data_IF_883598652708
#
_entry.id   IF_883598652708
#
_cell.length_a   1.000
_cell.length_b   1.000
_cell.length_c   1.000
_cell.angle_alpha   90.00
_cell.angle_beta   90.00
_cell.angle_gamma   90.00
#
_symmetry.space_group_name_H-M   'P 1'
#
loop_
_entity.id
_entity.type
_entity.pdbx_description
1 polymer ?
#
# COMPACT_ATOMS: atom_id res chain seq x y z
N UNK A 1 -15.92 2.42 -38.23
CA UNK A 1 -16.22 3.54 -36.79
C UNK A 1 -15.95 3.15 -35.27
N UNK A 2 -16.33 1.91 -34.79
CA UNK A 2 -16.29 1.45 -33.53
C UNK A 2 -14.68 0.97 -33.26
N UNK A 3 -14.06 0.11 -34.08
CA UNK A 3 -12.67 -0.25 -33.97
C UNK A 3 -11.51 1.23 -33.84
N UNK A 4 -12.02 1.88 -34.28
CA UNK A 4 -10.53 3.65 -34.47
C UNK A 4 -11.45 4.06 -33.31
N UNK A 5 -12.90 4.22 -32.32
CA UNK A 5 -13.07 4.44 -31.24
C UNK A 5 -12.36 3.78 -29.77
N UNK A 6 -12.26 2.64 -30.28
CA UNK A 6 -12.05 1.84 -29.28
C UNK A 6 -10.68 1.71 -29.28
N UNK A 7 -9.59 2.10 -29.85
CA UNK A 7 -8.00 2.34 -30.21
C UNK A 7 -7.79 3.82 -29.99
N UNK A 8 -8.44 4.47 -29.95
CA UNK A 8 -8.42 5.90 -29.35
C UNK A 8 -8.47 5.77 -27.81
N UNK A 9 -9.43 5.62 -27.03
CA UNK A 9 -9.84 5.32 -26.05
C UNK A 9 -8.86 4.42 -25.36
N UNK A 10 -8.48 3.01 -25.75
CA UNK A 10 -6.99 2.75 -25.22
C UNK A 10 -5.91 3.54 -25.34
N UNK A 11 -5.86 4.47 -26.01
CA UNK A 11 -4.46 5.43 -26.19
C UNK A 11 -4.81 6.22 -25.00
N UNK A 12 -5.92 6.53 -25.04
CA UNK A 12 -6.16 7.75 -23.83
C UNK A 12 -5.49 7.36 -22.36
N UNK A 13 -6.50 5.99 -22.07
CA UNK A 13 -5.73 5.87 -20.64
C UNK A 13 -4.28 5.65 -20.58
N UNK A 14 -3.56 4.99 -21.67
CA UNK A 14 -2.21 4.59 -21.37
C UNK A 14 -1.86 5.72 -21.59
N UNK A 15 -2.08 6.95 -21.52
CA UNK A 15 -0.95 8.42 -21.90
C UNK A 15 -1.06 9.05 -20.23
N UNK A 16 -2.07 8.00 -18.83
CA UNK A 16 -2.48 8.84 -17.95
C UNK A 16 -1.86 8.63 -17.21
N UNK A 17 -1.25 7.34 -16.72
CA UNK A 17 -0.24 6.60 -16.04
C UNK A 17 1.00 7.41 -15.76
N UNK A 18 1.83 7.31 -14.46
CA UNK A 18 2.90 7.32 -14.18
C UNK A 18 3.91 6.61 -14.43
N UNK A 19 4.70 6.86 -15.76
CA UNK A 19 5.83 6.08 -16.02
C UNK A 19 7.49 6.21 -15.48
N UNK A 20 8.27 5.31 -15.25
CA UNK A 20 9.47 5.50 -15.44
C UNK A 20 10.37 5.85 -17.13
N UNK A 21 11.20 6.97 -17.15
CA UNK A 21 11.93 7.29 -18.46
C UNK A 21 13.09 7.28 -17.82
N UNK A 22 14.41 6.98 -18.10
CA UNK A 22 15.56 7.16 -17.96
C UNK A 22 15.58 7.70 -16.30
N UNK A 23 15.64 7.11 -15.31
CA UNK A 23 15.26 7.68 -14.06
C UNK A 23 14.34 8.69 -13.47
N UNK A 24 13.63 9.32 -14.15
CA UNK A 24 12.38 10.39 -14.51
C UNK A 24 11.45 9.62 -14.19
N UNK A 25 10.25 10.00 -13.68
CA UNK A 25 8.88 10.35 -13.76
C UNK A 25 8.28 11.25 -14.77
N UNK A 26 7.65 10.32 -15.46
CA UNK A 26 7.01 10.88 -16.93
C UNK A 26 4.82 10.80 -17.02
N UNK A 27 4.52 11.64 -17.34
CA UNK A 27 2.83 11.18 -17.29
C UNK A 27 2.56 12.20 -18.35
N UNK A 28 1.49 11.72 -19.17
CA UNK A 28 1.03 12.26 -20.63
C UNK A 28 2.31 12.55 -21.12
N UNK A 29 3.15 11.96 -21.05
CA UNK A 29 4.74 12.23 -21.92
C UNK A 29 5.12 13.22 -21.54
N UNK A 30 4.51 14.21 -20.40
CA UNK A 30 5.57 15.12 -20.04
C UNK A 30 6.44 14.85 -18.67
N UNK A 31 7.27 15.11 -18.17
CA UNK A 31 7.98 15.03 -16.95
C UNK A 31 6.99 15.40 -15.63
N UNK A 32 7.38 14.02 -14.73
CA UNK A 32 6.88 14.25 -13.45
C UNK A 32 7.11 14.31 -12.35
N UNK A 33 6.98 15.68 -11.33
CA UNK A 33 7.96 15.59 -10.74
C UNK A 33 6.81 15.51 -8.79
N UNK A 34 7.36 14.65 -8.11
CA UNK A 34 7.00 14.04 -7.00
C UNK A 34 6.66 15.66 -6.37
N UNK A 35 5.58 16.06 -5.52
CA UNK A 35 4.90 16.69 -4.51
C UNK A 35 3.90 16.54 -3.84
N UNK A 36 4.43 15.29 -3.29
CA UNK A 36 3.60 14.92 -1.90
C UNK A 36 3.29 15.02 -0.61
N UNK A 37 2.50 14.61 0.07
CA UNK A 37 2.46 13.83 1.76
C UNK A 37 1.75 12.57 1.69
N UNK A 38 2.12 12.31 3.88
CA UNK A 38 1.58 10.88 3.59
C UNK A 38 0.11 11.38 4.71
N UNK A 39 -0.81 10.47 3.77
CA UNK A 39 -2.17 10.40 3.98
C UNK A 39 -2.95 8.64 4.12
N UNK A 40 -2.12 8.12 5.32
CA UNK A 40 -2.31 7.20 5.88
C UNK A 40 -3.96 6.82 5.94
N UNK A 41 -4.37 7.63 6.79
CA UNK A 41 -5.88 7.33 7.29
C UNK A 41 -6.84 7.98 6.33
N UNK A 42 -6.43 7.96 5.36
CA UNK A 42 -7.41 8.39 3.44
C UNK A 42 -8.93 7.47 3.85
N UNK A 43 -8.56 5.94 3.42
CA UNK A 43 -9.80 5.30 3.43
C UNK A 43 -10.92 5.14 4.85
N UNK A 44 -10.22 5.60 5.97
CA UNK A 44 -11.08 5.32 7.06
C UNK A 44 -11.89 7.03 6.82
N UNK A 45 -11.36 8.26 6.35
CA UNK A 45 -12.00 9.27 6.38
C UNK A 45 -13.18 9.34 5.00
N UNK A 46 -12.49 8.31 4.14
CA UNK A 46 -14.19 7.75 3.11
C UNK A 46 -14.17 7.33 3.37
N UNK A 47 -14.57 6.56 4.24
CA UNK A 47 -15.66 5.57 4.60
C UNK A 47 -17.27 6.20 5.02
N UNK A 48 -18.14 5.58 5.08
CA UNK A 48 -19.07 5.93 5.83
C UNK A 48 -19.66 5.39 6.93
N UNK A 49 -18.98 4.18 7.45
CA UNK A 49 -18.61 3.85 9.17
C UNK A 49 -18.13 4.38 9.90
N UNK A 50 -17.95 3.90 11.16
CA UNK A 50 -17.12 4.32 11.96
C UNK A 50 -15.37 5.21 11.33
N UNK A 51 -15.13 6.44 12.08
CA UNK A 51 -13.90 7.64 11.70
C UNK A 51 -14.61 7.97 10.50
N UNK A 52 -15.27 8.04 9.56
CA UNK A 52 -15.64 8.58 8.18
C UNK A 52 -16.19 9.97 8.39
N UNK A 53 -15.10 11.08 7.52
CA UNK A 53 -16.01 11.91 7.16
C UNK A 53 -15.63 12.75 5.82
N UNK A 54 -16.06 12.17 4.97
CA UNK A 54 -16.23 12.39 3.47
C UNK A 54 -16.39 13.97 3.05
N UNK A 55 -17.11 14.96 4.16
CA UNK A 55 -17.34 16.59 4.03
C UNK A 55 -15.52 16.91 4.19
N UNK A 56 -14.86 16.50 5.37
CA UNK A 56 -13.70 16.95 5.92
C UNK A 56 -12.84 15.92 4.63
N UNK A 57 -13.13 14.92 4.46
CA UNK A 57 -12.18 14.07 3.01
C UNK A 57 -11.71 15.88 1.87
N UNK A 58 -12.86 15.87 1.59
CA UNK A 58 -12.63 16.55 -0.10
C UNK A 58 -12.58 17.87 0.59
N UNK A 59 -12.19 18.63 1.66
CA UNK A 59 -11.83 19.85 2.21
C UNK A 59 -10.88 19.49 1.92
N UNK A 60 -10.11 18.58 2.89
CA UNK A 60 -8.77 18.30 2.59
C UNK A 60 -7.92 18.04 1.36
N UNK A 61 -8.75 17.42 0.38
CA UNK A 61 -8.19 17.15 -0.92
C UNK A 61 -7.93 18.26 -1.59
N UNK A 62 -9.32 19.53 -1.27
CA UNK A 62 -9.32 20.41 -2.33
C UNK A 62 -8.08 21.77 -1.52
N UNK A 63 -7.72 21.72 -0.46
CA UNK A 63 -6.56 22.28 0.26
C UNK A 63 -5.15 21.75 -0.13
N UNK A 64 -5.21 20.68 -0.18
CA UNK A 64 -4.14 19.73 -0.77
C UNK A 64 -3.56 20.44 -2.08
N UNK A 65 -4.73 20.41 -3.28
CA UNK A 65 -4.99 20.69 -4.30
C UNK A 65 -4.41 22.13 -4.60
N UNK A 66 -5.16 23.66 -3.47
CA UNK A 66 -4.90 24.47 -3.77
C UNK A 66 -3.17 24.69 -3.23
N UNK A 67 -2.60 24.01 -2.49
CA UNK A 67 -1.48 23.73 -2.30
C UNK A 67 -0.45 23.30 -3.34
N UNK A 68 -0.74 22.83 -4.15
CA UNK A 68 0.14 22.07 -5.17
C UNK A 68 0.61 20.71 -5.11
N UNK A 69 -0.09 19.96 -4.06
CA UNK A 69 0.11 18.61 -4.04
C UNK A 69 -0.62 17.62 -4.10
N UNK A 70 -0.14 16.70 -5.29
CA UNK A 70 -0.80 15.95 -6.37
C UNK A 70 -0.66 14.86 -6.04
N UNK A 71 0.19 14.11 -4.58
CA UNK A 71 0.97 13.04 -4.60
C UNK A 71 0.46 12.44 -3.27
N UNK A 72 -0.44 11.40 -2.90
CA UNK A 72 -0.85 11.14 -1.97
C UNK A 72 -0.38 9.38 -1.53
N UNK A 73 0.60 9.37 -0.32
CA UNK A 73 1.05 8.30 0.13
C UNK A 73 -0.27 7.81 1.19
N UNK A 74 -1.04 6.67 1.01
CA UNK A 74 -1.83 5.74 1.88
C UNK A 74 -1.65 4.44 2.24
N UNK A 75 -1.95 4.23 3.46
CA UNK A 75 -2.22 2.70 3.79
C UNK A 75 -3.54 2.17 3.07
N UNK A 76 -3.88 0.98 2.46
CA UNK A 76 -4.88 0.12 1.89
C UNK A 76 -5.85 -0.39 3.03
N UNK A 77 -5.09 -1.13 4.15
CA UNK A 77 -5.79 -0.69 5.77
C UNK A 77 -5.22 -1.44 6.19
N UNK A 78 -5.70 -1.32 8.03
CA UNK A 78 -4.85 -2.28 8.68
C UNK A 78 -5.30 -3.42 8.83
N UNK A 79 -4.48 -4.23 9.22
CA UNK A 79 -4.73 -5.82 9.97
C UNK A 79 -4.73 -6.11 11.06
N UNK A 80 -5.24 -7.29 11.41
CA UNK A 80 -5.50 -8.15 12.75
C UNK A 80 -6.59 -7.41 13.85
N UNK A 81 -6.46 -8.15 15.27
CA UNK A 81 -7.83 -7.81 15.50
C UNK A 81 -8.00 -6.72 16.00
N UNK A 82 -9.69 -5.99 15.66
CA UNK A 82 -9.83 -4.70 16.47
C UNK A 82 -9.23 -4.83 18.12
N UNK A 83 -9.82 -3.55 18.63
CA UNK A 83 -9.06 -3.34 19.95
C UNK A 83 -7.55 -3.72 20.62
N UNK A 84 -7.12 -3.27 19.92
CA UNK A 84 -5.62 -3.50 20.56
C UNK A 84 -5.23 -2.37 20.22
N UNK A 85 -4.68 -1.77 21.76
CA UNK A 85 -3.74 -0.96 21.80
C UNK A 85 -2.66 -0.15 20.75
N UNK A 86 -2.18 1.10 20.60
CA UNK A 86 -1.42 1.69 19.49
C UNK A 86 -1.55 1.25 18.19
N UNK A 87 -2.84 0.92 18.03
CA UNK A 87 -3.60 0.88 16.89
C UNK A 87 -4.18 0.88 16.14
N UNK A 88 -4.34 1.54 14.85
CA UNK A 88 -5.63 2.65 14.16
C UNK A 88 -6.59 1.38 13.88
N UNK A 89 -8.29 2.52 14.10
CA UNK A 89 -9.55 1.61 13.84
C UNK A 89 -10.19 2.43 12.65
N UNK A 90 -11.14 1.89 11.98
CA UNK A 90 -11.63 0.68 12.13
C UNK A 90 -10.68 -0.50 10.86
N UNK A 91 -10.04 -1.43 11.57
CA UNK A 91 -9.44 -2.59 10.76
C UNK A 91 -9.92 -2.75 9.77
N UNK A 92 -8.96 -2.65 8.19
CA UNK A 92 -9.72 -3.61 7.11
C UNK A 92 -9.98 -5.38 7.19
N UNK A 93 -9.14 -5.68 7.28
CA UNK A 93 -8.47 -6.81 7.30
C UNK A 93 -8.30 -7.52 9.25
N UNK A 94 -9.51 -7.93 9.61
CA UNK A 94 -9.78 -8.52 10.88
C UNK A 94 -8.75 -10.26 11.51
N UNK A 95 -9.40 -10.43 10.09
CA UNK A 95 -8.05 -12.31 9.94
C UNK A 95 -8.13 -12.54 8.32
N UNK A 96 -7.56 -13.33 7.88
CA UNK A 96 -7.06 -13.64 6.40
C UNK A 96 -8.13 -13.69 5.65
N UNK A 97 -8.45 -12.86 4.90
CA UNK A 97 -9.36 -13.00 3.76
C UNK A 97 -10.82 -12.38 4.28
N UNK A 98 -10.91 -11.69 5.23
CA UNK A 98 -12.41 -11.31 5.80
C UNK A 98 -12.21 -9.88 6.19
N UNK A 99 -12.80 -9.12 4.99
CA UNK A 99 -12.08 -7.78 4.67
C UNK A 99 -13.97 -6.74 5.45
N UNK A 100 -13.23 -5.62 5.65
CA UNK A 100 -13.93 -4.56 6.54
C UNK A 100 -14.89 -3.65 5.15
N UNK A 101 -15.92 -3.99 4.52
CA UNK A 101 -16.69 -3.64 3.35
C UNK A 101 -16.61 -1.91 3.56
N UNK A 102 -16.84 -1.70 4.10
CA UNK A 102 -16.79 0.29 4.18
C UNK A 102 -15.62 0.38 4.18
N UNK A 103 -14.47 0.20 4.75
CA UNK A 103 -13.02 0.88 4.47
C UNK A 103 -12.70 0.37 3.26
N UNK A 104 -13.35 -0.42 2.67
CA UNK A 104 -12.84 -0.80 0.93
C UNK A 104 -13.44 0.11 -0.06
N UNK A 105 -14.86 0.42 0.66
CA UNK A 105 -15.67 1.59 0.11
C UNK A 105 -15.03 2.77 0.54
N UNK A 106 -14.03 3.37 1.34
CA UNK A 106 -13.52 4.48 1.71
C UNK A 106 -12.46 4.67 0.53
N UNK A 107 -11.60 3.85 0.55
CA UNK A 107 -10.43 3.52 -0.53
C UNK A 107 -11.18 3.92 -1.95
N UNK A 108 -12.05 3.56 -2.01
CA UNK A 108 -12.58 3.55 -3.59
C UNK A 108 -13.36 4.78 -3.53
N UNK A 109 -14.02 5.82 -2.39
CA UNK A 109 -14.30 7.09 -2.65
C UNK A 109 -13.10 8.42 -2.66
N UNK A 110 -12.20 7.84 -1.92
CA UNK A 110 -10.82 8.27 -1.92
C UNK A 110 -10.70 8.78 -3.73
N UNK A 111 -9.73 7.53 -3.84
CA UNK A 111 -9.62 7.72 -5.76
C UNK A 111 -10.25 8.35 -6.09
N UNK A 112 -11.89 7.90 -6.29
CA UNK A 112 -12.50 9.00 -7.01
C UNK A 112 -12.34 10.08 -6.91
N UNK A 113 -12.58 10.72 -5.67
CA UNK A 113 -12.32 12.47 -5.12
C UNK A 113 -10.81 12.90 -5.70
N UNK A 114 -9.26 12.15 -5.62
CA UNK A 114 -8.26 12.39 -6.52
C UNK A 114 -8.42 12.58 -7.31
N UNK A 115 -9.27 11.52 -8.15
CA UNK A 115 -9.04 11.54 -9.74
C UNK A 115 -9.76 12.89 -10.38
N UNK A 116 -10.85 13.32 -9.34
CA UNK A 116 -11.16 14.78 -9.80
C UNK A 116 -10.38 15.83 -9.55
N UNK A 117 -9.13 15.67 -9.01
CA UNK A 117 -8.46 16.39 -8.55
C UNK A 117 -6.71 16.53 -9.68
N UNK A 118 -6.95 15.35 -9.89
CA UNK A 118 -5.96 14.68 -11.22
C UNK A 118 -4.69 14.29 -9.93
N UNK A 119 -4.72 14.17 -8.81
CA UNK A 119 -4.04 13.73 -7.86
C UNK A 119 -3.66 12.21 -8.16
N UNK A 120 -2.57 11.54 -7.21
CA UNK A 120 -1.97 9.93 -7.76
C UNK A 120 -1.84 9.51 -6.55
N UNK A 121 -1.68 8.30 -6.27
CA UNK A 121 -2.22 7.41 -4.96
C UNK A 121 -0.20 6.15 -4.85
N UNK A 122 -0.04 6.66 -3.97
CA UNK A 122 0.84 5.18 -3.77
C UNK A 122 0.44 4.69 -2.55
N UNK A 123 -0.31 3.51 -2.58
CA UNK A 123 -0.86 2.68 -2.16
C UNK A 123 0.33 1.73 -1.69
N UNK A 124 0.29 1.10 0.05
CA UNK A 124 0.96 0.65 0.81
C UNK A 124 0.14 -0.28 0.81
N UNK A 125 0.54 -1.79 1.21
CA UNK A 125 -0.22 -2.88 1.21
C UNK A 125 -0.31 -3.72 2.51
N UNK A 126 0.82 -3.34 3.03
CA UNK A 126 0.97 -3.92 4.46
C UNK A 126 2.05 -2.75 5.46
N UNK A 127 2.16 -3.27 6.60
CA UNK A 127 3.43 -2.24 7.18
C UNK A 127 4.04 -3.26 8.40
N UNK A 128 5.56 -3.06 8.19
CA UNK A 128 6.77 -3.24 9.19
C UNK A 128 6.01 -3.32 10.79
N UNK A 129 5.51 -2.23 10.75
CA UNK A 129 4.98 -1.72 12.44
C UNK A 129 3.75 -2.13 12.85
N UNK A 130 3.14 -2.62 14.33
CA UNK A 130 2.05 -2.26 15.06
C UNK A 130 1.03 -1.47 14.66
N UNK A 131 1.34 -0.19 14.59
CA UNK A 131 0.62 0.52 14.40
C UNK A 131 -1.17 0.26 13.53
N UNK A 132 -0.79 -0.29 12.12
CA UNK A 132 -1.64 -0.88 11.42
C UNK A 132 -1.54 -2.28 11.38
N UNK A 133 -1.14 -3.11 11.84
CA UNK A 133 -1.08 -4.80 12.44
C UNK A 133 0.04 -4.98 11.96
N UNK A 134 0.49 -4.77 10.64
CA UNK A 134 1.83 -5.46 9.63
C UNK A 134 1.70 -6.55 9.90
N UNK A 135 3.27 -6.65 9.92
CA UNK A 135 4.09 -7.94 10.35
C UNK A 135 3.59 -8.94 11.53
N UNK A 136 2.97 -8.04 12.47
CA UNK A 136 2.83 -8.65 13.66
C UNK A 136 1.50 -9.49 13.51
N UNK A 137 0.47 -9.10 12.87
CA UNK A 137 -0.74 -9.66 12.46
C UNK A 137 -0.79 -10.71 12.08
N UNK A 138 0.22 -10.81 10.48
CA UNK A 138 0.32 -11.94 9.92
C UNK A 138 1.06 -12.80 10.50
N UNK A 139 2.36 -12.85 11.42
CA UNK A 139 3.07 -13.54 12.30
C UNK A 139 1.98 -14.35 13.35
N UNK A 140 1.05 -13.62 13.77
CA UNK A 140 -0.04 -14.22 14.66
C UNK A 140 -0.75 -15.03 13.91
N UNK A 141 -1.44 -14.90 12.66
CA UNK A 141 -2.33 -15.72 12.26
C UNK A 141 -1.61 -16.80 11.43
N UNK A 142 -0.26 -16.91 11.31
CA UNK A 142 0.86 -17.52 11.11
C UNK A 142 1.05 -18.85 12.02
N UNK A 143 0.42 -18.51 13.36
CA UNK A 143 0.70 -19.27 14.89
C UNK A 143 1.92 -19.45 15.67
N UNK A 144 2.34 -17.92 14.80
CA UNK A 144 3.95 -17.32 15.77
C UNK A 144 3.68 -17.20 17.36
N UNK A 145 2.60 -17.42 17.64
CA UNK A 145 2.32 -16.29 18.91
C UNK A 145 1.60 -15.28 18.85
N UNK A 146 0.97 -14.67 19.95
CA UNK A 146 0.23 -13.29 20.09
C UNK A 146 1.23 -12.18 19.13
N UNK A 147 0.61 -11.05 18.66
CA UNK A 147 1.21 -9.71 18.06
C UNK A 147 1.75 -9.37 19.35
N UNK A 148 2.82 -8.79 19.17
CA UNK A 148 3.65 -7.81 20.15
C UNK A 148 3.27 -6.40 19.79
N UNK A 149 3.36 -5.69 20.56
CA UNK A 149 3.66 -4.16 20.60
C UNK A 149 5.06 -3.60 21.45
N UNK A 150 5.23 -2.43 21.35
CA UNK A 150 6.70 -1.91 21.52
C UNK A 150 6.32 -1.43 23.00
N UNK A 151 5.20 -0.71 22.89
CA UNK A 151 5.09 -0.45 24.29
C UNK A 151 4.74 -1.18 25.61
N UNK A 152 3.67 -2.35 25.31
CA UNK A 152 3.99 -3.35 26.29
C UNK A 152 4.91 -4.56 26.20
N UNK A 153 4.96 -4.75 25.24
CA UNK A 153 5.90 -6.38 25.33
C UNK A 153 7.83 -5.62 25.30
N UNK A 154 8.01 -4.17 25.22
CA UNK A 154 9.35 -3.58 24.70
C UNK A 154 9.45 -3.85 23.31
N UNK A 155 10.51 -2.83 22.60
CA UNK A 155 11.02 -2.84 21.04
C UNK A 155 12.29 -3.91 21.08
N UNK A 156 12.64 -4.59 21.86
CA UNK A 156 13.38 -5.48 21.40
C UNK A 156 12.84 -7.13 21.32
N UNK A 157 11.74 -7.13 22.04
CA UNK A 157 11.06 -8.59 22.17
C UNK A 157 9.76 -8.52 20.58
N UNK A 158 9.51 -7.23 20.13
CA UNK A 158 9.08 -6.87 18.99
C UNK A 158 9.83 -6.90 17.61
N UNK A 159 11.29 -6.45 17.84
CA UNK A 159 11.81 -6.62 16.24
C UNK A 159 12.13 -8.22 16.53
N UNK A 160 12.87 -8.88 17.63
CA UNK A 160 13.05 -10.33 17.29
C UNK A 160 11.52 -10.71 16.99
N UNK A 161 10.34 -10.31 17.24
CA UNK A 161 9.11 -11.34 16.85
C UNK A 161 8.75 -10.83 15.31
N UNK A 162 9.20 -9.60 14.55
CA UNK A 162 8.69 -8.93 13.57
C UNK A 162 10.19 -9.73 12.61
N UNK A 163 10.47 -10.09 13.25
CA UNK A 163 12.07 -10.73 12.20
C UNK A 163 11.72 -11.93 11.77
N UNK A 164 11.30 -12.88 12.14
CA UNK A 164 10.66 -14.25 12.21
C UNK A 164 9.97 -13.69 10.31
N UNK A 165 9.00 -12.66 10.00
CA UNK A 165 8.10 -12.45 9.34
C UNK A 165 8.76 -12.90 7.54
N UNK A 166 10.07 -12.47 7.60
CA UNK A 166 10.84 -12.41 6.58
C UNK A 166 10.81 -13.74 6.09
N UNK A 167 11.01 -15.05 7.03
CA UNK A 167 11.15 -16.73 6.93
C UNK A 167 9.30 -17.16 6.34
N UNK A 168 9.13 -17.14 6.79
CA UNK A 168 7.22 -17.13 7.44
C UNK A 168 6.66 -17.28 6.11
N UNK A 169 7.15 -18.63 5.39
CA UNK A 169 6.24 -19.04 4.44
C UNK A 169 4.97 -18.75 4.46
N UNK A 170 4.21 -19.36 5.58
CA UNK A 170 2.34 -18.98 5.78
C UNK A 170 2.06 -17.34 6.08
N UNK A 171 2.99 -17.00 6.64
CA UNK A 171 2.48 -15.50 6.76
C UNK A 171 2.78 -14.45 5.24
N UNK A 172 3.64 -14.99 4.29
CA UNK A 172 3.54 -14.65 2.81
C UNK A 172 2.08 -15.02 2.72
N UNK A 173 1.74 -16.41 2.42
CA UNK A 173 0.50 -16.76 1.34
C UNK A 173 -0.32 -15.74 1.56
N UNK A 174 -0.28 -15.44 3.04
CA UNK A 174 -1.69 -14.72 3.60
C UNK A 174 -1.55 -13.58 3.10
N UNK A 175 -0.30 -12.87 3.07
CA UNK A 175 -0.34 -11.71 2.41
C UNK A 175 -0.39 -11.55 0.74
N UNK A 176 0.05 -12.56 0.29
CA UNK A 176 0.06 -12.35 -1.00
C UNK A 176 -1.48 -12.52 -1.59
N UNK A 177 -2.59 -13.57 -0.81
CA UNK A 177 -3.95 -13.38 -1.18
C UNK A 177 -4.84 -12.09 -0.86
N UNK A 178 -3.88 -11.26 0.22
CA UNK A 178 -4.67 -10.04 0.48
C UNK A 178 -3.94 -8.79 -1.17
N UNK A 179 -2.99 -9.14 -1.32
CA UNK A 179 -2.12 -8.98 -2.94
C UNK A 179 -3.05 -8.75 -3.93
N UNK A 180 -3.91 -10.09 -4.28
CA UNK A 180 -4.48 -10.17 -4.97
C UNK A 180 -5.57 -10.11 -4.91
N UNK A 181 -6.83 -10.20 -3.72
CA UNK A 181 -7.73 -9.19 -3.27
C UNK A 181 -7.61 -7.62 -3.92
N UNK A 182 -6.77 -6.62 -3.45
CA UNK A 182 -6.52 -5.87 -3.57
C UNK A 182 -5.82 -5.19 -4.72
N UNK A 183 -5.52 -5.83 -5.49
CA UNK A 183 -5.42 -5.85 -7.17
C UNK A 183 -6.56 -6.00 -7.88
N UNK A 184 -7.05 -7.25 -7.63
CA UNK A 184 -8.65 -7.35 -8.18
C UNK A 184 -9.61 -6.52 -8.10
N UNK A 185 -9.65 -5.65 -7.48
CA UNK A 185 -10.86 -4.96 -6.94
C UNK A 185 -11.32 -4.13 -7.96
N UNK A 186 -12.73 -3.81 -8.58
CA UNK A 186 -12.98 -2.79 -8.97
C UNK A 186 -13.51 -1.69 -7.94
N UNK A 187 -13.36 -0.51 -8.25
CA UNK A 187 -13.95 0.62 -7.42
C UNK A 187 -15.30 0.59 -7.58
N UNK A 188 -15.92 0.71 -6.77
CA UNK A 188 -17.48 1.29 -6.55
C UNK A 188 -18.14 2.50 -7.54
N UNK A 189 -17.08 3.10 -7.32
CA UNK A 189 -17.89 4.38 -7.65
C UNK A 189 -17.28 4.75 -9.18
N UNK A 190 -16.36 4.24 -9.56
CA UNK A 190 -15.92 4.99 -10.86
C UNK A 190 -16.44 3.50 -11.64
N UNK A 191 -16.49 2.13 -11.15
CA UNK A 191 -16.58 1.08 -12.07
C UNK A 191 -14.99 0.81 -12.63
N UNK A 192 -13.82 1.52 -12.05
CA UNK A 192 -13.07 1.15 -13.28
C UNK A 192 -12.13 0.18 -11.74
N UNK A 193 -11.47 -0.84 -12.90
CA UNK A 193 -10.58 -1.98 -11.92
C UNK A 193 -9.58 -1.18 -11.41
N UNK A 194 -9.06 -1.80 -10.53
CA UNK A 194 -7.94 -0.78 -9.56
C UNK A 194 -6.44 -0.82 -10.57
N UNK A 195 -6.42 -1.97 -11.30
CA UNK A 195 -5.21 -1.96 -12.05
C UNK A 195 -5.17 -1.33 -13.55
N UNK A 196 -6.44 -0.90 -13.55
CA UNK A 196 -6.39 0.13 -14.66
C UNK A 196 -7.19 1.98 -14.21
N UNK A 197 -7.02 2.09 -12.72
CA UNK A 197 -6.65 3.28 -12.44
C UNK A 197 -5.86 4.02 -12.25
N UNK A 198 -5.42 5.19 -13.50
CA UNK A 198 -4.56 5.74 -13.51
C UNK A 198 -3.78 6.79 -12.39
N UNK A 199 -5.12 6.91 -11.51
CA UNK A 199 -5.13 7.96 -10.00
C UNK A 199 -4.18 6.96 -9.25
N UNK A 200 -4.12 5.42 -9.12
CA UNK A 200 -2.70 4.72 -8.69
C UNK A 200 -1.70 5.28 -9.05
N UNK A 201 -0.53 5.87 -8.76
CA UNK A 201 1.03 6.00 -9.33
C UNK A 201 1.41 4.62 -9.03
N UNK A 202 1.36 3.94 -7.72
CA UNK A 202 2.14 2.93 -7.53
C UNK A 202 1.83 2.01 -6.51
N UNK A 203 1.87 0.89 -6.47
CA UNK A 203 2.16 -0.23 -5.19
C UNK A 203 3.20 -0.42 -4.35
N UNK A 204 2.92 0.07 -3.63
CA UNK A 204 3.83 -0.27 -2.64
C UNK A 204 3.86 -1.53 -1.76
N UNK A 205 5.09 -2.22 -1.12
CA UNK A 205 5.08 -3.06 -0.94
C UNK A 205 4.77 -3.50 0.50
N UNK A 206 5.39 -2.62 1.12
CA UNK A 206 5.44 -1.87 2.90
C UNK A 206 5.23 -0.85 3.23
N UNK A 207 4.59 -0.62 4.41
CA UNK A 207 5.99 0.72 5.22
C UNK A 207 6.63 0.44 5.87
N UNK A 208 7.65 1.01 5.66
CA UNK A 208 9.02 0.51 6.01
C UNK A 208 9.33 -0.82 6.32
N UNK A 209 9.25 -1.61 5.06
CA UNK A 209 10.17 -3.07 5.38
C UNK A 209 11.56 -3.23 5.68
N UNK A 210 11.46 -3.90 7.25
CA UNK A 210 12.67 -4.34 7.85
C UNK A 210 12.81 -6.04 7.80
N UNK A 211 14.32 -6.17 7.75
CA UNK A 211 14.77 -7.78 7.90
C UNK A 211 14.70 -7.81 9.63
N UNK A 212 14.43 -6.56 10.25
CA UNK A 212 14.71 -6.91 11.92
C UNK A 212 16.21 -7.36 12.45
N UNK A 213 16.78 -7.82 11.77
CA UNK A 213 18.18 -8.77 12.14
C UNK A 213 18.91 -9.53 11.20
N UNK A 214 20.32 -9.05 11.17
CA UNK A 214 20.93 -9.49 10.27
C UNK A 214 21.09 -10.85 9.45
N UNK A 215 20.66 -11.66 9.95
CA UNK A 215 20.60 -13.15 9.89
C UNK A 215 19.20 -13.28 8.93
N UNK A 216 18.20 -12.73 9.09
CA UNK A 216 17.02 -12.67 8.25
C UNK A 216 16.77 -11.44 7.07
N UNK A 217 18.02 -11.26 6.48
CA UNK A 217 18.58 -10.11 5.22
C UNK A 217 17.96 -11.32 4.12
N UNK A 218 18.62 -12.41 4.27
CA UNK A 218 18.37 -13.65 2.40
C UNK A 218 17.15 -13.69 2.21
N UNK A 219 16.13 -14.10 3.58
CA UNK A 219 14.90 -14.55 2.98
C UNK A 219 14.21 -13.34 3.22
N UNK A 220 14.71 -11.97 3.71
CA UNK A 220 13.85 -10.11 3.56
C UNK A 220 13.75 -9.71 2.18
N UNK A 221 15.01 -10.54 1.27
CA UNK A 221 15.68 -10.12 0.03
C UNK A 221 14.40 -10.98 -1.04
N UNK A 222 14.82 -12.22 -0.76
CA UNK A 222 13.78 -13.15 -1.44
C UNK A 222 12.10 -12.36 -1.35
N UNK A 223 11.51 -12.75 0.00
CA UNK A 223 10.44 -12.24 0.62
C UNK A 223 9.98 -10.93 -0.18
N UNK A 224 10.89 -9.81 -0.77
CA UNK A 224 10.60 -8.40 -1.14
C UNK A 224 10.33 -9.01 -2.90
N UNK A 225 11.51 -9.80 -3.37
CA UNK A 225 11.35 -10.42 -4.85
C UNK A 225 10.55 -11.16 -5.28
N UNK A 226 9.91 -11.86 -4.25
CA UNK A 226 8.59 -12.84 -4.13
C UNK A 226 7.18 -11.65 -4.25
N UNK A 227 7.49 -10.91 -3.28
CA UNK A 227 6.06 -10.14 -3.06
C UNK A 227 5.84 -8.77 -4.82
N UNK A 228 7.13 -8.60 -5.16
CA UNK A 228 7.24 -7.53 -6.49
C UNK A 228 6.66 -7.72 -7.62
N UNK A 229 7.27 -9.39 -7.73
CA UNK A 229 6.53 -10.57 -9.03
C UNK A 229 5.55 -10.90 -8.83
N UNK A 230 5.03 -10.77 -7.92
CA UNK A 230 3.64 -11.41 -7.47
C UNK A 230 2.38 -10.40 -8.11
N UNK A 231 3.06 -8.68 -7.80
CA UNK A 231 2.34 -7.95 -8.06
C UNK A 231 2.44 -7.32 -9.57
N UNK A 232 3.91 -7.64 -10.08
CA UNK A 232 4.19 -7.26 -11.76
C UNK A 232 3.10 -8.47 -12.16
N UNK A 233 3.38 -9.99 -11.92
CA UNK A 233 2.15 -10.78 -12.71
C UNK A 233 0.31 -10.14 -12.35
N UNK A 234 0.27 -9.63 -11.59
CA UNK A 234 -1.24 -9.26 -11.52
C UNK A 234 -1.71 -7.82 -12.37
N UNK A 235 -0.54 -6.66 -12.45
CA UNK A 235 -0.62 -5.53 -13.10
C UNK A 235 0.98 -5.18 -13.85
N UNK A 236 0.59 -4.69 -15.30
CA UNK A 236 1.18 -4.25 -16.08
C UNK A 236 1.62 -3.05 -16.34
N UNK A 237 0.49 -2.04 -15.72
CA UNK A 237 0.67 -0.35 -15.93
C UNK A 237 1.27 0.03 -14.91
N UNK A 238 1.22 -0.51 -13.88
CA UNK A 238 1.29 0.52 -12.37
C UNK A 238 3.08 0.05 -11.97
N UNK A 239 3.81 1.50 -11.35
CA UNK A 239 4.91 1.29 -10.84
C UNK A 239 4.92 0.26 -9.70
N UNK A 240 5.77 -0.28 -8.92
CA UNK A 240 6.18 -0.95 -7.77
C UNK A 240 7.35 -0.21 -6.94
N UNK A 241 7.06 0.04 -6.20
CA UNK A 241 7.87 0.36 -4.64
C UNK A 241 7.63 -0.68 -3.55
N UNK A 242 9.16 -0.26 -3.09
CA UNK A 242 9.29 -1.56 -1.78
C UNK A 242 8.75 -0.63 -0.65
N UNK A 243 8.42 0.25 -0.54
CA UNK A 243 8.56 1.62 0.91
C UNK A 243 9.47 1.49 1.83
N UNK A 244 11.00 1.11 1.61
CA UNK A 244 11.82 0.69 2.35
C UNK A 244 12.50 2.39 2.60
N UNK A 245 13.20 2.04 3.98
CA UNK A 245 13.95 3.73 4.59
C UNK A 245 15.09 3.86 4.02
N UNK A 246 15.49 2.65 3.24
CA UNK A 246 16.95 2.94 2.42
C UNK A 246 18.40 1.39 3.21
N UNK A 247 18.99 2.22 3.44
CA UNK A 247 20.12 1.41 4.34
C UNK A 247 19.52 0.71 5.73
N UNK A 248 18.64 1.56 6.23
CA UNK A 248 17.93 1.32 7.52
C UNK A 248 17.22 -0.14 7.83
N UNK A 249 16.67 0.46 6.84
CA UNK A 249 15.54 -1.57 6.50
C UNK A 249 16.57 -2.36 6.52
N UNK A 250 17.75 -2.48 5.72
CA UNK A 250 18.12 -3.24 5.49
C UNK A 250 19.50 -3.80 6.74
N UNK A 251 19.27 -3.28 7.81
CA UNK A 251 20.36 -3.44 8.96
C UNK A 251 21.41 -2.87 9.00
N UNK A 252 21.45 -1.69 8.05
CA UNK A 252 23.02 -1.04 7.77
C UNK A 252 23.84 -1.68 6.92
N UNK A 253 22.99 -2.86 6.45
CA UNK A 253 23.48 -3.58 5.16
C UNK A 253 23.46 -2.86 3.79
N UNK A 254 24.69 -2.16 3.06
CA UNK A 254 24.72 -1.64 2.15
C UNK A 254 24.65 -2.89 0.39
N UNK A 255 25.24 -4.29 1.02
CA UNK A 255 24.98 -5.17 -0.11
C UNK A 255 23.12 -5.61 -0.01
N UNK A 256 22.99 -6.12 0.50
CA UNK A 256 21.22 -5.58 0.37
C UNK A 256 20.38 -4.77 0.42
N UNK A 257 20.89 -3.19 0.63
CA UNK A 257 20.18 -2.48 0.11
C UNK A 257 20.32 -2.10 -1.40
N UNK A 258 21.44 -2.37 -2.33
CA UNK A 258 21.89 -2.52 -3.73
C UNK A 258 21.10 -3.67 -4.12
N UNK A 259 20.74 -4.89 -3.76
CA UNK A 259 20.00 -5.83 -4.50
C UNK A 259 18.40 -5.79 -4.71
N UNK A 260 17.76 -5.18 -3.36
CA UNK A 260 16.21 -4.77 -3.53
C UNK A 260 15.91 -4.25 -4.33
#
# INVERSE_FOLDING_TARGET
>A
MAIIALAMAVNMMAGDFVKVKNGHFVRGGKPYYYVGTNFWYGPILGSEGPGGDRARLRRELDEMQRLGIDNLRILVGADGLPSVEDKIEPVLQSRPGVYNDSILAGLDYLLTEMSKRKMVAVLYLTNSWEWSGGYGAYLEWADEGPALIPRRDGYGAYTKFASKFAANQKAHLMFYEHIRFILSRTNRYSGIKYVDDPTIMSWQICNEPRAFSKEALPEFEKWLSEATALVRSLDQNHLISLGSEGVFGCERDYGCFERI
#
